data_IF_902856305128
#
_entry.id   IF_902856305128
#
_cell.length_a   1.000
_cell.length_b   1.000
_cell.length_c   1.000
_cell.angle_alpha   90.00
_cell.angle_beta   90.00
_cell.angle_gamma   90.00
#
_symmetry.space_group_name_H-M   'P 1'
#
loop_
_entity.id
_entity.type
_entity.pdbx_description
1 polymer ?
#
# COMPACT_ATOMS: atom_id res chain seq x y z
N UNK A 1 9.44 8.77 16.11
CA UNK A 1 9.19 8.60 15.14
C UNK A 1 7.76 8.35 14.40
N UNK A 2 6.99 8.62 13.36
CA UNK A 2 5.80 8.43 12.87
C UNK A 2 5.77 7.41 11.87
N UNK A 3 4.17 6.74 12.23
CA UNK A 3 4.41 5.65 11.89
C UNK A 3 2.51 5.24 11.17
N UNK A 4 1.95 5.31 10.40
CA UNK A 4 0.87 4.15 10.34
C UNK A 4 0.86 2.76 10.93
N UNK A 5 -0.02 1.99 11.21
CA UNK A 5 0.00 -0.07 11.21
C UNK A 5 -1.32 -0.31 10.84
N UNK A 6 -0.99 -1.10 10.30
CA UNK A 6 -2.18 -1.51 10.14
C UNK A 6 -2.74 -3.02 10.06
N UNK A 7 -3.50 -3.70 11.04
CA UNK A 7 -3.64 -4.91 11.62
C UNK A 7 -5.05 -6.03 11.54
N UNK A 8 -4.76 -6.64 10.63
CA UNK A 8 -5.76 -8.24 10.20
C UNK A 8 -6.30 -8.47 12.03
N UNK A 9 -7.75 -8.25 11.76
CA UNK A 9 -8.42 -8.61 13.22
C UNK A 9 -9.54 -10.05 12.89
N UNK A 10 -9.59 -11.20 13.30
CA UNK A 10 -10.93 -11.77 13.03
C UNK A 10 -11.53 -12.00 14.63
N UNK A 11 -12.62 -12.05 14.43
CA UNK A 11 -13.60 -12.01 15.55
C UNK A 11 -13.57 -13.39 16.30
N UNK A 12 -12.28 -13.60 17.14
CA UNK A 12 -12.41 -14.16 18.59
C UNK A 12 -11.28 -15.64 18.03
N UNK A 13 -10.81 -15.90 19.05
CA UNK A 13 -9.27 -16.96 19.00
C UNK A 13 -9.31 -18.51 18.26
N UNK A 14 -10.63 -18.42 17.41
CA UNK A 14 -10.73 -19.55 16.78
C UNK A 14 -11.14 -19.59 15.59
N UNK A 15 -11.33 -18.27 14.69
CA UNK A 15 -11.73 -18.17 13.79
C UNK A 15 -10.84 -18.28 12.76
N UNK A 16 -10.26 -19.09 11.61
CA UNK A 16 -9.62 -18.58 10.33
C UNK A 16 -10.33 -17.65 9.67
N UNK A 17 -10.78 -16.92 9.70
CA UNK A 17 -11.40 -15.67 8.78
C UNK A 17 -10.80 -14.84 9.61
N UNK A 18 -10.65 -13.70 8.51
CA UNK A 18 -9.99 -12.03 8.81
C UNK A 18 -11.59 -11.48 8.53
N UNK A 19 -12.00 -10.57 9.63
CA UNK A 19 -13.57 -10.01 9.63
C UNK A 19 -13.02 -8.34 9.20
N UNK A 20 -11.72 -7.96 9.25
CA UNK A 20 -11.64 -6.78 9.18
C UNK A 20 -9.86 -6.03 9.43
N UNK A 21 -10.01 -4.98 9.23
CA UNK A 21 -8.59 -4.50 9.51
C UNK A 21 -8.70 -2.97 10.82
N UNK A 22 -7.99 -3.41 11.92
CA UNK A 22 -7.50 -2.35 12.73
C UNK A 22 -5.97 -1.49 11.62
N UNK A 23 -6.93 0.13 11.78
CA UNK A 23 -5.59 1.38 11.22
C UNK A 23 -5.86 2.05 12.83
N UNK A 24 -4.32 2.18 12.78
CA UNK A 24 -3.78 3.09 13.46
C UNK A 24 -2.89 4.11 13.30
N UNK A 25 -2.70 5.37 13.88
CA UNK A 25 -1.44 6.55 13.49
C UNK A 25 -1.01 6.43 14.81
N UNK A 26 0.59 6.15 14.86
CA UNK A 26 0.99 6.45 16.01
C UNK A 26 2.16 7.61 15.38
N UNK A 27 2.70 8.05 16.93
CA UNK A 27 3.44 9.10 16.83
C UNK A 27 5.29 9.08 17.44
N UNK A 28 5.04 7.85 17.89
CA UNK A 28 6.06 6.80 18.28
C UNK A 28 6.26 5.53 18.30
N UNK A 29 6.97 4.66 18.56
CA UNK A 29 7.26 3.48 19.31
C UNK A 29 6.61 3.12 20.42
N UNK A 30 5.21 2.17 20.63
CA UNK A 30 5.25 2.22 22.08
C UNK A 30 4.15 3.53 22.59
N UNK A 31 3.69 4.31 21.52
CA UNK A 31 2.61 5.56 21.76
C UNK A 31 1.46 4.51 21.99
N UNK A 32 0.33 5.44 22.47
CA UNK A 32 -1.03 5.45 22.17
C UNK A 32 -1.60 5.72 20.37
N UNK A 33 -2.07 5.27 19.96
CA UNK A 33 -2.76 5.67 18.69
C UNK A 33 -3.49 7.14 18.89
N UNK A 34 -2.85 7.98 17.63
CA UNK A 34 -3.51 8.99 18.26
C UNK A 34 -4.76 9.41 17.26
N UNK A 35 -4.67 8.62 16.35
CA UNK A 35 -5.94 8.14 15.42
C UNK A 35 -6.05 6.38 15.35
N UNK A 36 -6.86 5.84 15.22
CA UNK A 36 -7.82 5.03 15.31
C UNK A 36 -8.98 4.46 14.45
N UNK A 37 -9.22 3.71 13.37
CA UNK A 37 -10.27 3.65 12.61
C UNK A 37 -10.71 1.95 12.45
N UNK A 38 -11.45 1.20 11.96
CA UNK A 38 -11.49 0.15 11.16
C UNK A 38 -12.19 0.22 10.09
N UNK A 39 -11.90 -1.04 9.69
CA UNK A 39 -11.85 -1.36 7.63
C UNK A 39 -12.76 -2.99 8.16
N UNK A 40 -14.25 -2.49 7.59
CA UNK A 40 -14.38 -4.16 7.41
C UNK A 40 -14.45 -4.68 5.82
N UNK A 41 -14.53 -5.91 6.07
CA UNK A 41 -14.43 -7.04 4.77
C UNK A 41 -15.01 -6.05 3.68
N UNK A 42 -15.75 -5.09 3.78
CA UNK A 42 -16.12 -4.35 2.66
C UNK A 42 -15.46 -3.29 1.64
N UNK A 43 -14.21 -2.56 3.15
CA UNK A 43 -13.76 -1.38 2.83
C UNK A 43 -14.26 -0.42 3.51
N UNK A 44 -15.20 -0.14 4.49
CA UNK A 44 -16.04 0.38 4.76
C UNK A 44 -14.93 1.09 5.99
N UNK A 45 -14.74 2.67 6.17
CA UNK A 45 -13.91 3.01 7.37
C UNK A 45 -15.09 3.16 8.29
N UNK A 46 -14.54 2.98 9.54
CA UNK A 46 -15.41 4.00 10.74
C UNK A 46 -14.24 4.09 11.63
N UNK A 47 -14.65 5.36 11.72
CA UNK A 47 -13.62 5.84 13.37
C UNK A 47 -13.93 5.43 14.31
N UNK A 48 -12.52 4.93 15.10
CA UNK A 48 -12.81 4.01 16.41
C UNK A 48 -12.64 5.20 17.70
N UNK A 49 -11.40 6.10 17.17
CA UNK A 49 -10.55 7.09 18.79
C UNK A 49 -10.22 8.54 17.90
N UNK A 50 -9.85 9.24 17.99
CA UNK A 50 -9.05 10.22 17.46
C UNK A 50 -8.72 11.00 18.24
N UNK A 51 -8.87 11.10 20.24
CA UNK A 51 -9.01 12.22 21.27
C UNK A 51 -7.51 12.73 21.29
N UNK A 52 -6.62 11.57 21.01
CA UNK A 52 -5.21 11.65 21.22
C UNK A 52 -4.35 12.70 19.58
N UNK A 53 -5.19 13.30 18.89
CA UNK A 53 -4.70 13.82 17.83
C UNK A 53 -4.46 15.49 18.05
N UNK A 54 -4.38 16.22 19.06
CA UNK A 54 -3.76 17.01 19.30
C UNK A 54 -4.17 18.52 18.66
N UNK A 55 -4.43 18.08 17.32
CA UNK A 55 -4.92 19.02 16.41
C UNK A 55 -6.35 18.42 15.65
N UNK A 56 -7.24 19.31 15.35
CA UNK A 56 -8.47 18.68 14.31
C UNK A 56 -7.68 18.57 12.72
N UNK A 57 -6.90 19.50 12.48
CA UNK A 57 -6.18 19.57 11.16
C UNK A 57 -5.19 17.94 10.39
N UNK A 58 -5.15 17.59 11.60
CA UNK A 58 -4.10 16.20 11.41
C UNK A 58 -5.42 15.19 11.48
N UNK A 59 -6.66 14.99 12.45
CA UNK A 59 -7.36 14.47 12.09
C UNK A 59 -7.95 14.60 10.78
N UNK A 60 -8.52 15.52 10.17
CA UNK A 60 -8.84 15.42 8.75
C UNK A 60 -7.68 15.63 7.93
N UNK A 61 -6.84 14.98 7.78
CA UNK A 61 -5.77 14.71 6.84
C UNK A 61 -5.31 13.09 6.87
N UNK A 62 -6.32 12.95 8.28
CA UNK A 62 -5.81 11.40 8.17
C UNK A 62 -7.04 10.47 7.53
N UNK A 63 -8.30 11.74 7.66
CA UNK A 63 -9.50 11.53 7.59
C UNK A 63 -9.54 11.24 5.71
N UNK A 64 -9.03 12.20 5.40
CA UNK A 64 -8.72 12.55 3.81
C UNK A 64 -8.21 11.08 3.16
N UNK A 65 -6.36 10.69 3.78
CA UNK A 65 -6.12 10.01 3.38
C UNK A 65 -6.91 8.47 3.39
N UNK A 66 -7.70 8.15 4.56
CA UNK A 66 -8.54 6.69 4.92
C UNK A 66 -9.49 7.11 3.71
N UNK A 67 -10.37 7.87 3.57
CA UNK A 67 -10.95 8.07 2.31
C UNK A 67 -10.72 7.65 0.75
N UNK A 68 -9.14 8.24 0.48
CA UNK A 68 -8.76 8.02 -0.68
C UNK A 68 -7.61 6.84 -1.15
N UNK A 69 -6.90 6.28 -0.15
CA UNK A 69 -6.17 5.26 -0.05
C UNK A 69 -6.73 3.50 0.77
N UNK A 70 -7.83 3.60 1.38
CA UNK A 70 -8.51 2.47 1.74
C UNK A 70 -8.03 1.14 0.33
N UNK A 71 -8.83 1.91 -0.45
CA UNK A 71 -8.79 0.10 -1.52
C UNK A 71 -7.17 -0.48 -1.38
N UNK A 72 -6.23 0.72 -1.96
CA UNK A 72 -5.16 0.54 -2.30
C UNK A 72 -4.20 0.35 -0.96
N UNK A 73 -4.32 0.50 0.22
CA UNK A 73 -3.77 0.17 1.42
C UNK A 73 -4.06 -1.67 1.62
N UNK A 74 -5.85 -1.92 1.90
CA UNK A 74 -5.93 -3.03 1.21
C UNK A 74 -5.39 -4.19 0.45
N UNK A 75 -5.22 -3.67 -0.83
CA UNK A 75 -4.58 -4.56 -2.20
C UNK A 75 -3.18 -4.85 -1.05
N UNK A 76 -2.38 -3.66 -1.01
CA UNK A 76 -0.69 -3.60 -0.46
C UNK A 76 -0.76 -4.07 0.31
N UNK A 77 -1.39 -4.75 1.89
CA UNK A 77 -2.35 -5.28 2.77
C UNK A 77 -1.91 -6.98 2.29
N UNK A 78 -3.07 -7.10 1.55
CA UNK A 78 -3.38 -8.63 0.56
C UNK A 78 -2.21 -9.12 -0.18
N UNK A 79 -1.21 -8.00 -0.69
CA UNK A 79 -0.43 -8.37 -1.71
C UNK A 79 1.17 -9.20 -0.74
N UNK A 80 1.21 -8.85 0.05
CA UNK A 80 2.07 -9.41 1.01
C UNK A 80 1.57 -10.20 1.95
N UNK A 81 0.22 -10.46 2.60
CA UNK A 81 -0.03 -11.34 3.66
C UNK A 81 -0.79 -12.10 2.49
N UNK A 82 -0.42 -13.32 2.36
CA UNK A 82 -0.94 -14.29 1.08
C UNK A 82 -1.65 -15.33 2.62
N UNK A 83 -1.61 -15.13 3.38
CA UNK A 83 -2.93 -16.12 4.39
C UNK A 83 -2.89 -15.36 5.39
N UNK A 84 -4.63 -15.06 5.06
CA UNK A 84 -5.53 -14.48 6.15
C UNK A 84 -5.03 -15.27 7.65
N UNK A 85 -4.08 -14.68 8.11
CA UNK A 85 -3.48 -15.22 9.37
C UNK A 85 -4.26 -13.56 10.46
N UNK A 86 -4.97 -13.56 11.64
CA UNK A 86 -5.23 -13.32 12.42
C UNK A 86 -3.53 -12.76 12.95
N UNK A 87 -3.95 -11.25 13.39
CA UNK A 87 -2.39 -10.83 13.91
C UNK A 87 -1.46 -9.84 12.94
N UNK A 88 -1.57 -10.55 11.52
CA UNK A 88 -0.05 -9.70 10.74
C UNK A 88 -0.88 -8.12 10.34
N UNK A 89 0.68 -7.63 10.05
CA UNK A 89 0.35 -6.34 10.48
C UNK A 89 1.50 -5.88 9.65
N UNK A 90 1.11 -4.39 8.62
CA UNK A 90 1.83 -3.57 7.98
C UNK A 90 1.89 -2.44 8.07
N UNK A 91 2.92 -2.05 8.37
CA UNK A 91 3.24 -0.42 8.79
C UNK A 91 4.23 0.38 7.47
N UNK A 92 3.40 1.49 7.81
CA UNK A 92 3.98 2.69 6.92
C UNK A 92 4.84 3.87 7.88
N UNK A 93 6.58 3.68 6.66
CA UNK A 93 6.72 5.03 7.45
C UNK A 93 7.42 5.89 6.69
N UNK A 94 7.22 7.41 6.43
CA UNK A 94 7.67 8.31 5.35
C UNK A 94 9.06 8.13 6.12
N UNK A 95 9.69 8.50 4.83
CA UNK A 95 11.33 8.67 4.85
C UNK A 95 11.95 9.94 3.85
N UNK A 96 12.82 10.34 4.48
CA UNK A 96 13.23 11.47 3.69
C UNK A 96 14.67 11.71 3.41
N UNK A 97 15.36 12.31 2.53
CA UNK A 97 16.49 12.15 2.87
C UNK A 97 17.28 13.57 2.93
N UNK A 98 18.10 13.99 4.15
CA UNK A 98 18.49 15.41 4.52
C UNK A 98 17.58 15.95 5.70
N UNK A 99 18.16 16.83 6.44
CA UNK A 99 17.50 17.36 8.06
C UNK A 99 16.60 18.50 7.81
N UNK A 100 16.27 18.61 6.23
CA UNK A 100 15.17 19.88 6.06
C UNK A 100 14.45 19.31 4.64
N UNK A 101 14.41 18.22 3.87
CA UNK A 101 13.12 18.13 2.67
C UNK A 101 12.72 17.25 3.36
N UNK A 102 11.50 17.35 3.06
CA UNK A 102 9.90 16.33 2.68
C UNK A 102 10.36 15.08 2.53
N UNK A 103 9.47 14.56 3.27
CA UNK A 103 9.51 13.22 2.99
C UNK A 103 9.46 12.41 1.21
N UNK A 104 10.63 11.99 0.81
CA UNK A 104 10.21 11.71 -0.45
C UNK A 104 9.63 9.94 -0.59
N UNK A 105 9.97 9.00 0.12
CA UNK A 105 9.58 7.84 0.03
C UNK A 105 8.66 6.94 1.53
N UNK A 106 8.34 5.82 1.11
CA UNK A 106 7.63 4.92 2.32
C UNK A 106 8.25 4.03 2.21
N UNK A 107 8.63 3.61 3.30
CA UNK A 107 8.71 3.06 4.06
C UNK A 107 8.09 1.69 4.20
N UNK A 108 7.38 0.10 3.57
CA UNK A 108 6.20 -0.88 4.20
C UNK A 108 7.21 -1.54 4.74
N UNK A 109 6.58 -2.25 6.10
CA UNK A 109 7.37 -3.44 6.86
C UNK A 109 6.43 -4.36 6.92
N UNK A 110 6.47 -5.42 6.79
CA UNK A 110 5.16 -6.87 6.90
C UNK A 110 5.59 -7.26 8.23
N UNK A 111 5.07 -7.57 8.80
CA UNK A 111 4.97 -8.33 10.03
C UNK A 111 4.14 -9.91 10.21
N UNK A 112 4.96 -10.34 11.03
CA UNK A 112 3.66 -11.83 11.16
C UNK A 112 3.14 -11.25 12.32
N UNK A 113 2.25 -12.16 12.74
CA UNK A 113 1.28 -12.09 14.37
C UNK A 113 1.71 -12.23 15.40
N UNK A 114 3.49 -12.66 15.64
CA UNK A 114 4.33 -12.58 16.88
C UNK A 114 4.97 -10.99 16.66
N UNK A 115 4.73 -10.23 15.71
CA UNK A 115 5.53 -8.99 16.00
C UNK A 115 6.99 -9.53 14.52
N UNK A 116 7.64 -10.58 14.37
CA UNK A 116 8.48 -10.68 13.18
C UNK A 116 8.20 -10.41 11.78
N UNK A 117 9.59 -9.35 11.53
CA UNK A 117 8.84 -8.88 10.39
C UNK A 117 9.63 -9.87 9.15
N UNK A 118 8.92 -9.86 8.57
CA UNK A 118 8.39 -11.01 7.55
C UNK A 118 9.51 -10.55 6.04
N UNK A 119 9.15 -9.35 5.83
CA UNK A 119 9.63 -8.16 4.84
C UNK A 119 9.79 -6.94 4.70
N UNK A 120 10.40 -6.38 4.20
CA UNK A 120 10.37 -4.77 3.74
C UNK A 120 10.59 -4.49 2.43
N UNK A 121 9.66 -3.05 2.56
CA UNK A 121 10.33 -2.57 0.93
C UNK A 121 10.09 -1.36 0.92
N UNK A 122 10.88 -0.14 0.76
CA UNK A 122 10.78 0.68 0.34
C UNK A 122 10.66 1.37 -0.62
N UNK A 123 9.44 2.17 -1.22
CA UNK A 123 8.86 2.88 -2.68
C UNK A 123 8.72 4.42 -2.40
N UNK A 124 9.83 4.66 -3.54
CA UNK A 124 9.68 6.71 -3.97
C UNK A 124 7.89 6.46 -4.49
N UNK A 125 7.33 7.83 -4.14
CA UNK A 125 6.50 8.05 -5.73
C UNK A 125 7.13 8.16 -7.17
N UNK A 126 6.29 7.57 -8.12
CA UNK A 126 6.60 7.60 -9.65
C UNK A 126 7.13 8.94 -9.88
N UNK A 127 8.53 8.71 -11.02
CA UNK A 127 8.38 10.37 -11.05
C UNK A 127 7.76 10.29 -12.71
N UNK A 128 7.41 11.73 -13.23
CA UNK A 128 6.41 11.79 -14.45
C UNK A 128 7.15 10.86 -15.84
N UNK A 129 8.82 10.38 -15.77
CA UNK A 129 9.38 10.35 -16.73
C UNK A 129 9.10 8.39 -16.76
N UNK A 130 9.14 8.22 -15.42
CA UNK A 130 8.78 6.47 -15.17
C UNK A 130 7.62 5.97 -15.23
N UNK A 131 6.41 7.10 -15.28
CA UNK A 131 5.10 6.93 -15.41
C UNK A 131 4.71 6.84 -16.78
N UNK A 132 5.17 7.97 -17.79
CA UNK A 132 5.67 7.86 -19.15
C UNK A 132 5.70 6.71 -19.57
N UNK A 133 7.04 6.21 -19.32
CA UNK A 133 7.54 4.84 -19.26
C UNK A 133 6.54 3.48 -19.59
N UNK A 134 6.05 3.39 -18.12
CA UNK A 134 5.40 2.33 -18.23
C UNK A 134 3.99 2.50 -18.47
N UNK A 135 3.19 3.38 -19.33
CA UNK A 135 1.99 3.62 -19.85
C UNK A 135 2.63 3.32 -21.60
N UNK A 136 3.46 4.15 -21.65
CA UNK A 136 4.34 3.00 -22.84
C UNK A 136 4.57 2.16 -23.22
N UNK A 137 5.17 1.28 -22.45
CA UNK A 137 5.09 -0.46 -21.99
C UNK A 137 3.53 -1.02 -22.17
N UNK A 138 2.92 -0.41 -21.66
CA UNK A 138 1.36 -0.84 -21.09
C UNK A 138 0.76 -0.79 -22.82
N UNK A 139 0.73 0.34 -23.32
CA UNK A 139 0.43 0.54 -24.35
C UNK A 139 0.90 0.31 -25.65
N UNK A 140 1.68 -1.23 -25.05
CA UNK A 140 2.34 -1.50 -25.95
C UNK A 140 3.70 -1.09 -27.10
N UNK A 141 4.55 -0.97 -26.76
CA UNK A 141 5.88 -0.35 -27.16
C UNK A 141 6.08 -0.41 -28.33
N UNK A 142 6.38 0.25 -29.16
CA UNK A 142 6.90 0.57 -30.25
C UNK A 142 6.84 -1.20 -31.37
N UNK A 143 5.98 -1.06 -32.08
CA UNK A 143 5.89 -1.99 -33.22
C UNK A 143 7.30 -1.90 -33.92
N UNK A 144 8.08 -2.87 -33.77
CA UNK A 144 9.10 -3.60 -33.97
C UNK A 144 8.71 -3.87 -35.49
N UNK A 145 8.78 -2.68 -36.03
CA UNK A 145 8.69 -3.73 -38.03
C UNK A 145 9.72 -4.49 -38.59
N UNK A 146 9.52 -5.40 -37.54
CA UNK A 146 10.22 -6.39 -38.70
C UNK A 146 10.03 -7.17 -40.03
N UNK A 147 10.84 -6.09 -40.64
CA UNK A 147 10.72 -6.14 -42.36
C UNK A 147 11.31 -8.07 -42.11
N UNK A 148 11.24 -9.21 -42.73
CA UNK A 148 11.58 -10.11 -43.39
C UNK A 148 10.48 -11.56 -43.20
N UNK A 149 10.13 -11.97 -44.32
CA UNK A 149 9.83 -13.17 -45.16
C UNK A 149 8.34 -14.02 -44.32
N UNK A 150 7.54 -14.00 -45.82
CA UNK A 150 6.69 -15.19 -45.65
C UNK A 150 7.16 -16.96 -45.31
N UNK A 151 6.26 -17.30 -44.33
CA UNK A 151 5.27 -18.75 -44.56
C UNK A 151 5.37 -19.25 -43.00
N UNK A 152 3.92 -19.76 -43.43
CA UNK A 152 3.24 -20.94 -42.86
C UNK A 152 2.63 -21.02 -41.55
N UNK A 153 1.48 -21.13 -41.95
CA UNK A 153 0.28 -21.34 -40.68
C UNK A 153 0.77 -22.41 -39.49
N UNK A 154 0.65 -22.62 -38.29
CA UNK A 154 0.58 -23.35 -37.27
C UNK A 154 0.98 -22.94 -35.89
N UNK A 155 -0.49 -22.85 -35.22
CA UNK A 155 -0.15 -22.81 -33.50
C UNK A 155 0.01 -21.24 -33.29
N UNK A 156 -1.41 -20.52 -32.54
CA UNK A 156 -1.21 -19.41 -31.80
C UNK A 156 0.20 -19.93 -30.64
N UNK A 157 1.31 -19.34 -30.75
CA UNK A 157 1.74 -19.26 -29.10
C UNK A 157 1.75 -18.05 -28.98
N UNK A 158 0.41 -18.04 -28.04
CA UNK A 158 0.13 -16.72 -26.73
C UNK A 158 1.39 -16.93 -26.37
N UNK A 159 2.30 -15.50 -26.71
CA UNK A 159 3.34 -15.30 -26.04
C UNK A 159 2.65 -14.55 -24.86
N UNK A 160 2.49 -15.15 -23.42
CA UNK A 160 1.98 -14.90 -22.67
C UNK A 160 3.18 -13.49 -21.81
N UNK A 161 3.05 -12.64 -22.41
CA UNK A 161 3.97 -11.37 -22.14
C UNK A 161 4.47 -11.59 -20.71
N UNK A 162 5.23 -11.11 -19.71
CA UNK A 162 4.87 -10.84 -18.59
C UNK A 162 3.82 -10.22 -17.98
N UNK A 163 2.87 -10.90 -17.01
CA UNK A 163 1.46 -9.85 -16.63
C UNK A 163 2.13 -9.33 -16.00
N UNK A 164 1.74 -7.59 -16.61
CA UNK A 164 2.26 -6.27 -16.34
C UNK A 164 1.23 -6.48 -14.99
N UNK A 165 2.39 -6.29 -14.09
CA UNK A 165 1.71 -6.39 -12.14
C UNK A 165 1.35 -4.99 -12.18
N UNK A 166 -0.20 -5.06 -12.08
CA UNK A 166 -0.70 -3.85 -11.79
C UNK A 166 0.15 -3.11 -10.41
N UNK A 167 1.29 -2.65 -10.44
CA UNK A 167 1.78 -1.65 -9.07
C UNK A 167 1.14 0.07 -9.13
N UNK A 168 0.60 0.12 -10.08
CA UNK A 168 -0.18 1.86 -10.29
C UNK A 168 -0.64 2.57 -8.46
N UNK A 169 -1.34 1.16 -8.22
CA UNK A 169 -1.95 1.45 -6.71
C UNK A 169 -0.58 1.40 -5.57
N UNK A 170 0.46 0.92 -5.91
CA UNK A 170 1.58 1.38 -4.98
C UNK A 170 1.80 2.65 -5.26
N UNK A 171 2.18 3.54 -6.04
CA UNK A 171 2.56 4.15 -6.11
C UNK A 171 1.38 5.52 -5.60
N UNK A 172 0.39 5.48 -6.34
CA UNK A 172 -1.10 6.06 -5.44
C UNK A 172 -0.88 6.04 -4.05
N UNK A 173 -0.91 4.83 -3.41
CA UNK A 173 -0.94 4.92 -1.95
C UNK A 173 0.25 5.58 -1.47
N UNK A 174 1.69 5.26 -1.95
CA UNK A 174 2.63 6.19 -1.69
C UNK A 174 2.40 7.57 -1.52
N UNK A 175 1.95 8.55 -2.51
CA UNK A 175 1.70 9.54 -2.79
C UNK A 175 0.72 10.38 -2.11
N UNK A 176 -0.41 9.37 -1.69
CA UNK A 176 -1.24 9.87 -0.75
C UNK A 176 -0.64 9.60 0.84
N UNK A 177 -0.13 9.08 1.03
CA UNK A 177 0.59 8.44 2.22
C UNK A 177 1.30 9.87 2.39
N UNK A 178 2.25 10.70 1.47
CA UNK A 178 3.25 11.43 2.18
C UNK A 178 2.24 12.80 2.26
N UNK A 179 1.18 12.68 1.02
CA UNK A 179 0.28 14.29 1.33
C UNK A 179 -0.30 14.30 2.40
N UNK A 180 -0.26 12.98 3.36
CA UNK A 180 -1.09 13.08 4.94
C UNK A 180 0.01 13.89 5.63
N UNK A 181 1.20 14.16 5.40
CA UNK A 181 2.31 14.19 6.51
C UNK A 181 2.55 13.57 7.90
N UNK A 182 2.02 12.24 7.69
CA UNK A 182 2.20 11.43 8.70
C UNK A 182 3.62 10.95 8.69
#
# INVERSE_FOLDING_TARGET
MRFMKVMAQSEGECTNRVDGHIVGFYEDVGSVPVYRASIDRFYNVQRLDAEHAGNQDIVARIETFMSTATVDMMRMFHWNHRTEASGQSMELIAEGEGCETEATRVRFRFLSPEGEMKSEMTLSSETDIEKTRRVELENGGVKVVAKGKKKRRGQKTASVGPAIQDTVFMDRLCKTYLASGW
#
